data_IF_329800340920
#
_entry.id   IF_329800340920
#
_cell.length_a   1.000
_cell.length_b   1.000
_cell.length_c   1.000
_cell.angle_alpha   90.00
_cell.angle_beta   90.00
_cell.angle_gamma   90.00
#
_symmetry.space_group_name_H-M   'P 1'
#
loop_
_entity.id
_entity.type
_entity.pdbx_description
1 polymer ?
#
# COMPACT_ATOMS: atom_id res chain seq x y z
N UNK A 1 14.50 -10.51 -0.77
CA UNK A 1 15.36 -10.78 -1.85
C UNK A 1 16.25 -9.75 -1.79
N UNK A 2 17.88 -10.17 -1.48
CA UNK A 2 18.93 -8.83 -1.49
C UNK A 2 18.76 -8.95 -3.34
N UNK A 3 18.69 -8.11 -3.59
CA UNK A 3 19.55 -7.21 -4.68
C UNK A 3 20.51 -7.10 -4.75
N UNK A 4 21.44 -8.07 -5.58
CA UNK A 4 23.22 -7.94 -5.20
C UNK A 4 23.21 -7.07 -6.50
N UNK A 5 24.04 -6.02 -6.20
CA UNK A 5 24.63 -4.99 -7.00
C UNK A 5 25.51 -5.60 -8.10
N UNK A 6 26.19 -6.45 -9.04
CA UNK A 6 26.32 -6.86 -9.70
C UNK A 6 26.14 -6.13 -10.99
N UNK A 7 26.74 -5.33 -11.36
CA UNK A 7 27.10 -4.18 -12.42
C UNK A 7 26.39 -5.14 -13.89
N UNK A 8 25.41 -4.73 -14.26
CA UNK A 8 24.96 -5.08 -15.97
C UNK A 8 24.41 -3.60 -16.29
N UNK A 9 24.50 -3.84 -17.65
CA UNK A 9 24.20 -2.22 -18.39
C UNK A 9 22.87 -1.59 -17.76
N UNK A 10 22.94 0.26 -18.27
CA UNK A 10 22.18 0.47 -16.81
C UNK A 10 20.45 -0.03 -17.08
N UNK A 11 19.81 -0.67 -16.58
CA UNK A 11 18.37 -0.56 -16.44
C UNK A 11 17.66 1.04 -16.58
N UNK A 12 17.24 1.46 -17.45
CA UNK A 12 16.22 2.65 -17.57
C UNK A 12 15.57 3.03 -16.69
N UNK A 13 14.93 4.32 -16.02
CA UNK A 13 14.10 4.30 -14.95
C UNK A 13 12.87 3.80 -15.54
N UNK A 14 12.34 3.23 -16.23
CA UNK A 14 11.18 3.06 -16.96
C UNK A 14 11.54 1.48 -16.95
N UNK A 15 12.36 0.81 -17.20
CA UNK A 15 12.59 -0.57 -16.77
C UNK A 15 12.80 -0.80 -15.13
N UNK A 16 13.16 0.22 -14.65
CA UNK A 16 13.10 -0.25 -12.87
C UNK A 16 12.08 0.05 -12.55
N UNK A 17 10.69 1.28 -13.01
CA UNK A 17 9.04 1.04 -12.47
C UNK A 17 8.95 -0.19 -13.24
N UNK A 18 9.10 -0.51 -14.36
CA UNK A 18 7.94 -1.68 -14.55
C UNK A 18 8.40 -2.61 -13.58
N UNK A 19 9.52 -2.35 -13.73
CA UNK A 19 10.00 -4.27 -12.06
C UNK A 19 9.68 -3.86 -10.80
N UNK A 20 9.53 -2.58 -10.31
CA UNK A 20 8.85 -2.02 -9.47
C UNK A 20 7.66 -2.99 -9.26
N UNK A 21 6.67 -2.32 -10.03
CA UNK A 21 5.78 -1.87 -10.72
C UNK A 21 5.32 -3.91 -10.27
N UNK A 22 5.87 -4.51 -11.55
CA UNK A 22 5.34 -6.22 -11.57
C UNK A 22 6.01 -6.61 -10.53
N UNK A 23 6.56 -6.49 -9.56
CA UNK A 23 6.89 -6.98 -8.00
C UNK A 23 5.88 -6.44 -6.91
N UNK A 24 5.44 -5.42 -6.84
CA UNK A 24 4.44 -5.05 -6.16
C UNK A 24 3.17 -5.07 -6.67
N UNK A 25 2.81 -5.25 -7.58
CA UNK A 25 1.32 -5.75 -8.19
C UNK A 25 1.90 -6.74 -9.21
N UNK A 26 2.40 -8.19 -8.89
CA UNK A 26 2.20 -8.96 -10.11
C UNK A 26 0.88 -9.31 -10.68
N UNK A 27 1.12 -9.33 -12.22
CA UNK A 27 -0.30 -9.62 -12.70
C UNK A 27 -0.68 -10.86 -12.17
N UNK A 28 -1.57 -11.20 -12.11
CA UNK A 28 -2.30 -12.58 -11.14
C UNK A 28 -2.61 -13.47 -11.99
N UNK A 29 -1.49 -14.33 -11.30
CA UNK A 29 -1.32 -16.06 -11.75
C UNK A 29 -2.23 -16.92 -11.38
N UNK A 30 -3.19 -16.79 -10.66
CA UNK A 30 -3.84 -17.77 -9.52
C UNK A 30 -5.25 -17.62 -10.15
N UNK A 31 -6.10 -18.31 -10.49
CA UNK A 31 -7.09 -19.05 -10.58
C UNK A 31 -8.02 -19.08 -9.66
N UNK A 32 -7.30 -19.42 -8.54
CA UNK A 32 -7.88 -19.81 -7.05
C UNK A 32 -7.96 -18.85 -6.07
N UNK A 33 -7.35 -17.05 -6.57
CA UNK A 33 -8.29 -16.20 -5.59
C UNK A 33 -9.29 -16.57 -5.34
N UNK A 34 -9.81 -16.83 -3.71
CA UNK A 34 -11.16 -16.72 -3.08
C UNK A 34 -11.93 -15.90 -3.90
N UNK A 35 -12.70 -16.29 -4.51
CA UNK A 35 -13.92 -15.27 -5.12
C UNK A 35 -14.53 -14.29 -4.74
N UNK A 36 -14.30 -13.61 -4.05
CA UNK A 36 -14.92 -12.46 -2.63
C UNK A 36 -16.23 -11.89 -3.69
N UNK A 37 -17.00 -11.91 -3.11
CA UNK A 37 -18.19 -12.11 -3.26
C UNK A 37 -18.75 -11.12 -2.78
N UNK A 38 -18.83 -9.59 -2.92
CA UNK A 38 -19.07 -8.29 -2.53
C UNK A 38 -20.57 -8.20 -2.28
N UNK A 39 -20.86 -7.84 -0.53
CA UNK A 39 -21.93 -7.80 -0.30
C UNK A 39 -22.67 -6.60 -1.18
N UNK A 40 -23.93 -6.52 -1.93
CA UNK A 40 -24.75 -5.72 -2.65
C UNK A 40 -25.55 -4.55 -2.11
N UNK A 41 -24.93 -4.17 -0.45
CA UNK A 41 -24.96 -3.69 0.09
C UNK A 41 -24.61 -1.50 -0.73
N UNK A 42 -25.57 -0.85 -0.74
CA UNK A 42 -24.97 0.62 -1.16
C UNK A 42 -24.37 1.26 0.18
N UNK A 43 -22.86 1.35 -0.10
CA UNK A 43 -21.97 2.26 0.59
C UNK A 43 -22.13 3.30 -0.09
N UNK A 44 -22.24 4.40 0.94
CA UNK A 44 -22.01 6.31 0.16
C UNK A 44 -20.63 6.06 0.15
N UNK A 45 -20.43 6.89 -0.81
CA UNK A 45 -18.94 7.33 -1.08
C UNK A 45 -18.70 8.43 -0.25
N UNK A 46 -17.28 8.00 0.00
CA UNK A 46 -16.64 9.46 0.50
C UNK A 46 -16.84 10.23 -0.18
N UNK A 47 -17.14 11.70 0.40
CA UNK A 47 -16.42 13.15 -0.28
C UNK A 47 -14.98 13.83 -0.10
N UNK A 48 -14.65 14.54 -0.88
CA UNK A 48 -13.71 15.40 -1.25
C UNK A 48 -13.33 15.96 0.65
N UNK A 49 -14.40 16.64 1.18
CA UNK A 49 -14.13 17.16 2.38
C UNK A 49 -13.95 15.92 3.43
N UNK A 50 -14.47 14.67 3.08
CA UNK A 50 -14.18 13.29 3.92
C UNK A 50 -12.74 13.04 4.22
N UNK A 51 -12.70 13.15 2.90
CA UNK A 51 -11.12 12.71 2.68
C UNK A 51 -10.12 13.47 3.42
N UNK A 52 -10.37 14.86 3.04
CA UNK A 52 -9.56 16.21 3.33
C UNK A 52 -9.30 16.04 5.25
N UNK A 53 -10.00 16.11 5.74
CA UNK A 53 -10.59 15.72 6.79
C UNK A 53 -9.88 14.22 7.63
N UNK A 54 -9.78 13.33 6.58
CA UNK A 54 -9.24 12.10 7.23
C UNK A 54 -7.65 12.63 7.17
N UNK A 55 -7.12 12.93 6.20
CA UNK A 55 -5.90 13.68 6.04
C UNK A 55 -5.47 14.26 6.59
N UNK A 56 -6.49 15.22 7.43
CA UNK A 56 -6.05 16.64 8.18
C UNK A 56 -5.54 16.04 9.54
N UNK A 57 -6.27 15.09 10.02
CA UNK A 57 -6.13 14.26 10.96
C UNK A 57 -5.06 12.96 11.44
N UNK A 58 -4.02 12.66 9.85
CA UNK A 58 -3.43 11.84 10.10
C UNK A 58 -1.99 12.09 11.26
N UNK A 59 -1.84 11.42 12.12
CA UNK A 59 -1.32 11.61 13.21
C UNK A 59 0.62 10.97 12.81
N UNK A 60 1.16 12.68 12.97
CA UNK A 60 2.42 12.05 12.62
C UNK A 60 3.57 11.34 13.52
N UNK A 61 4.51 11.01 13.19
CA UNK A 61 5.22 10.23 13.53
C UNK A 61 4.92 8.40 14.62
N UNK A 62 3.96 8.35 14.21
CA UNK A 62 2.98 6.54 14.16
C UNK A 62 3.78 5.71 13.28
N UNK A 63 3.91 4.72 13.88
CA UNK A 63 4.61 3.51 12.78
C UNK A 63 3.17 2.75 11.88
N UNK A 64 3.67 2.78 10.93
CA UNK A 64 2.97 2.53 9.61
C UNK A 64 2.77 1.28 9.89
N UNK A 65 1.33 1.39 9.38
CA UNK A 65 0.28 0.00 9.61
C UNK A 65 0.86 -1.42 8.88
N UNK A 66 0.10 -2.29 8.81
CA UNK A 66 0.58 -3.89 8.04
C UNK A 66 1.26 -3.29 6.32
N UNK A 67 -0.02 -2.72 5.66
CA UNK A 67 0.42 -2.10 4.76
C UNK A 67 2.39 -1.10 4.48
N UNK A 68 2.28 -1.05 5.56
CA UNK A 68 3.98 -0.41 5.48
C UNK A 68 3.76 0.77 4.97
N UNK A 69 2.60 1.50 4.65
CA UNK A 69 2.57 2.67 4.20
C UNK A 69 2.68 3.98 5.24
N UNK A 70 3.73 4.89 5.48
CA UNK A 70 3.50 5.63 6.65
C UNK A 70 2.79 6.95 6.13
N UNK A 71 2.70 7.84 7.40
CA UNK A 71 2.24 8.89 7.48
C UNK A 71 2.53 9.78 6.12
N UNK A 72 3.63 9.97 5.33
CA UNK A 72 4.61 10.74 4.86
C UNK A 72 4.31 9.91 3.33
N UNK A 73 4.47 9.33 3.60
CA UNK A 73 3.53 8.34 1.70
C UNK A 73 2.43 8.95 1.74
N UNK A 74 1.16 8.44 2.35
CA UNK A 74 0.14 8.95 2.67
C UNK A 74 0.13 10.39 2.12
N UNK A 75 0.92 11.29 2.82
CA UNK A 75 0.70 12.66 2.74
C UNK A 75 1.29 13.19 1.02
N UNK A 76 2.29 12.18 0.51
CA UNK A 76 2.65 12.84 -1.08
C UNK A 76 1.84 12.23 -1.40
N UNK A 77 0.98 11.05 -1.71
CA UNK A 77 -0.17 10.48 -2.78
C UNK A 77 -1.12 11.50 -2.70
N UNK A 78 -1.63 12.03 -1.00
CA UNK A 78 -2.80 13.08 -1.42
C UNK A 78 -2.54 14.23 -2.51
N UNK A 79 -1.70 14.51 -1.78
CA UNK A 79 -0.97 15.99 -2.15
C UNK A 79 -0.41 16.18 -4.22
N UNK A 80 0.01 14.51 -4.49
CA UNK A 80 0.47 14.34 -5.80
C UNK A 80 -1.05 14.03 -6.61
N UNK A 81 -1.94 13.08 -6.09
CA UNK A 81 -3.54 13.04 -6.88
C UNK A 81 -4.25 12.25 -6.13
N UNK A 82 -4.73 13.22 -5.55
CA UNK A 82 -6.18 13.32 -4.49
C UNK A 82 -7.21 12.44 -4.73
N UNK A 83 -7.68 12.77 -6.71
CA UNK A 83 -8.90 12.34 -7.16
C UNK A 83 -8.88 10.57 -7.07
N UNK A 84 -7.06 10.28 -7.39
CA UNK A 84 -6.85 9.08 -7.52
C UNK A 84 -6.97 8.29 -6.04
N UNK A 85 -7.01 8.94 -4.93
CA UNK A 85 -6.93 8.47 -3.18
C UNK A 85 -8.48 8.37 -3.20
N UNK A 86 -9.13 8.93 -3.48
CA UNK A 86 -10.39 9.20 -3.14
C UNK A 86 -11.37 7.91 -3.98
N UNK A 87 -10.89 7.92 -5.32
CA UNK A 87 -11.08 7.07 -6.00
C UNK A 87 -10.87 5.40 -5.69
N UNK A 88 -9.50 5.30 -5.38
CA UNK A 88 -9.25 3.90 -4.70
C UNK A 88 -9.87 3.57 -3.07
N UNK A 89 -10.20 4.60 -2.27
CA UNK A 89 -11.17 5.16 -0.97
C UNK A 89 -12.27 3.54 -1.29
N UNK A 90 -13.07 4.64 -2.09
CA UNK A 90 -14.32 4.19 -2.93
C UNK A 90 -14.74 3.04 -3.25
N UNK A 91 -13.39 2.97 -3.85
CA UNK A 91 -13.32 1.22 -4.30
C UNK A 91 -13.38 0.43 -3.77
N UNK A 92 -12.41 0.16 -2.74
CA UNK A 92 -12.24 -0.61 -1.97
C UNK A 92 -13.26 -0.53 -0.96
N UNK A 93 -14.32 0.96 -0.51
CA UNK A 93 -15.71 0.76 -0.08
C UNK A 93 -16.83 0.21 -0.98
N UNK A 94 -17.14 -0.01 -1.68
CA UNK A 94 -17.80 -0.38 -2.43
C UNK A 94 -17.74 -1.65 -2.46
N UNK A 95 -16.68 -2.47 -3.07
CA UNK A 95 -16.38 -3.95 -2.55
C UNK A 95 -15.98 -4.10 -1.24
N UNK A 96 -16.24 -3.66 -0.62
CA UNK A 96 -15.64 -3.81 0.97
C UNK A 96 -14.53 -4.95 1.36
N UNK A 97 -14.21 -4.55 0.40
CA UNK A 97 -12.36 -5.24 -0.08
C UNK A 97 -11.32 -4.30 -0.16
N UNK A 98 -10.31 -4.45 0.49
CA UNK A 98 -9.15 -3.53 0.13
C UNK A 98 -8.15 -4.21 -0.75
N UNK A 99 -7.32 -3.47 -1.92
CA UNK A 99 -6.64 -4.30 -2.27
C UNK A 99 -5.76 -4.91 -1.54
N UNK A 100 -4.74 -5.64 -2.78
CA UNK A 100 -3.65 -7.00 -1.94
C UNK A 100 -2.72 -6.18 -1.40
N UNK A 101 -2.08 -5.21 -1.93
CA UNK A 101 -0.70 -4.31 -1.29
C UNK A 101 -1.20 -3.95 -0.11
N UNK A 102 -2.59 -3.82 0.36
CA UNK A 102 -2.82 -2.90 1.22
C UNK A 102 -3.20 -4.01 2.70
N UNK A 103 -3.48 -4.96 2.03
CA UNK A 103 -3.91 -6.25 3.48
C UNK A 103 -2.64 -7.19 3.48
N UNK A 104 -1.95 -7.21 2.73
CA UNK A 104 -0.90 -7.95 3.12
C UNK A 104 0.43 -7.14 3.73
N UNK A 105 0.26 -7.76 5.39
CA UNK A 105 1.56 -7.91 6.20
C UNK A 105 2.75 -8.45 5.64
N UNK A 106 3.65 -8.51 5.15
CA UNK A 106 4.89 -9.00 5.24
C UNK A 106 5.33 -8.59 6.64
N UNK A 107 4.97 -9.71 7.69
CA UNK A 107 5.68 -9.55 9.47
C UNK A 107 7.58 -9.42 9.10
N UNK A 108 7.68 -8.52 9.40
CA UNK A 108 9.41 -8.56 9.79
C UNK A 108 9.61 -8.14 11.52
N UNK A 109 10.59 -8.59 11.99
CA UNK A 109 10.45 -8.51 13.57
C UNK A 109 11.79 -7.35 13.41
N UNK A 110 11.75 -5.91 14.09
CA UNK A 110 12.55 -5.16 14.28
C UNK A 110 13.32 -5.42 14.95
N UNK A 111 14.35 -5.74 14.68
CA UNK A 111 15.36 -6.07 16.39
C UNK A 111 15.54 -4.45 16.65
N UNK A 112 14.99 -3.46 18.21
CA UNK A 112 15.69 -2.59 18.59
C UNK A 112 16.85 -2.44 18.99
N UNK A 113 17.75 -1.47 18.29
CA UNK A 113 19.06 -1.27 18.68
C UNK A 113 19.18 -1.29 20.22
N UNK A 114 19.70 -1.65 20.96
CA UNK A 114 20.18 -1.85 22.52
C UNK A 114 19.78 -2.60 23.24
N UNK A 115 19.18 -3.95 23.00
CA UNK A 115 18.75 -5.25 23.41
C UNK A 115 19.33 -6.06 22.76
N UNK A 116 20.26 -6.70 24.08
CA UNK A 116 21.00 -8.07 23.45
C UNK A 116 20.06 -9.29 23.60
N UNK A 117 19.47 -10.59 23.01
CA UNK A 117 18.69 -11.11 23.03
C UNK A 117 19.70 -11.67 24.36
N UNK A 118 19.50 -11.96 25.32
CA UNK A 118 19.35 -12.93 26.53
C UNK A 118 19.20 -14.57 26.55
N UNK A 119 19.82 -15.06 26.45
CA UNK A 119 19.85 -16.46 26.26
C UNK A 119 18.84 -17.40 25.60
#
# INVERSE_FOLDING_TARGET
MLVNSNKSPGITIKEMINLLFNHFFPPSSNVNELIYAPNNERVEELSEKEVDLVMYNLKKGKAPGLDRIDFKVWTHIYGFNKAFLIATFNLCLKYNYFLKPLRNSKIFFLQRHGKDPGP
#
